data_IF_044732055116
#
_entry.id   IF_044732055116
#
_cell.length_a   1.000
_cell.length_b   1.000
_cell.length_c   1.000
_cell.angle_alpha   90.00
_cell.angle_beta   90.00
_cell.angle_gamma   90.00
#
_symmetry.space_group_name_H-M   'P 1'
#
loop_
_entity.id
_entity.type
_entity.pdbx_description
1 polymer ?
#
# COMPACT_ATOMS: atom_id res chain seq x y z
N UNK A 1 -26.28 1.23 -12.67
CA UNK A 1 -25.57 0.20 -13.50
C UNK A 1 -26.17 -0.82 -13.54
N UNK A 2 -26.57 -1.85 -12.63
CA UNK A 2 -27.47 -2.60 -12.95
C UNK A 2 -28.97 -2.84 -13.47
N UNK A 3 -29.55 -1.54 -12.67
CA UNK A 3 -30.84 -0.81 -12.80
C UNK A 3 -30.84 -0.44 -14.51
N UNK A 4 -29.84 0.29 -14.80
CA UNK A 4 -29.73 1.22 -15.92
C UNK A 4 -29.27 0.60 -17.07
N UNK A 5 -28.41 -0.87 -17.23
CA UNK A 5 -28.53 -1.76 -18.02
C UNK A 5 -29.77 -3.07 -17.97
N UNK A 6 -30.85 -2.75 -17.23
CA UNK A 6 -32.15 -3.92 -17.04
C UNK A 6 -31.15 -5.09 -16.28
N UNK A 7 -29.53 -5.53 -16.14
CA UNK A 7 -29.12 -6.72 -16.35
C UNK A 7 -29.09 -7.58 -14.73
N UNK A 8 -30.88 -7.32 -14.19
CA UNK A 8 -31.03 -7.67 -12.85
C UNK A 8 -31.48 -9.18 -12.96
N UNK A 9 -32.02 -9.65 -13.72
CA UNK A 9 -31.81 -11.25 -13.64
C UNK A 9 -30.67 -12.07 -14.30
N UNK A 10 -30.02 -11.35 -14.52
CA UNK A 10 -28.56 -11.95 -14.42
C UNK A 10 -28.24 -12.53 -13.24
N UNK A 11 -28.32 -13.29 -12.54
CA UNK A 11 -27.70 -14.31 -11.49
C UNK A 11 -26.33 -13.36 -10.65
N UNK A 12 -25.34 -13.55 -11.85
CA UNK A 12 -23.88 -13.59 -12.22
C UNK A 12 -23.96 -11.91 -11.74
N UNK A 13 -24.54 -11.23 -12.50
CA UNK A 13 -24.20 -9.63 -12.44
C UNK A 13 -24.53 -9.19 -11.12
N UNK A 14 -25.76 -9.68 -10.78
CA UNK A 14 -26.14 -9.12 -9.07
C UNK A 14 -25.23 -9.77 -8.03
N UNK A 15 -24.45 -10.48 -8.26
CA UNK A 15 -23.60 -11.19 -7.16
C UNK A 15 -22.15 -10.66 -7.90
N UNK A 16 -21.45 -10.07 -8.71
CA UNK A 16 -20.63 -9.02 -9.01
C UNK A 16 -20.79 -8.02 -8.67
N UNK A 17 -21.96 -7.30 -8.52
CA UNK A 17 -21.84 -5.90 -8.14
C UNK A 17 -22.27 -6.17 -6.45
N UNK A 18 -22.80 -6.97 -5.94
CA UNK A 18 -22.71 -7.21 -4.45
C UNK A 18 -21.55 -6.92 -4.26
N UNK A 19 -20.40 -7.44 -4.77
CA UNK A 19 -18.89 -7.29 -4.21
C UNK A 19 -18.38 -6.37 -4.91
N UNK A 20 -18.90 -5.70 -5.33
CA UNK A 20 -18.69 -4.02 -6.38
C UNK A 20 -17.02 -3.70 -5.43
N UNK A 21 -17.54 -3.49 -4.12
CA UNK A 21 -16.40 -2.86 -2.93
C UNK A 21 -15.38 -3.47 -2.94
N UNK A 22 -15.34 -4.48 -3.13
CA UNK A 22 -13.75 -5.76 -2.82
C UNK A 22 -13.19 -5.85 -4.41
N UNK A 23 -13.40 -5.42 -4.91
CA UNK A 23 -12.60 -5.66 -6.81
C UNK A 23 -12.59 -4.50 -7.32
N UNK A 24 -13.56 -3.15 -7.67
CA UNK A 24 -13.85 -2.32 -8.63
C UNK A 24 -13.26 -0.71 -8.36
N UNK A 25 -12.32 -0.85 -8.85
CA UNK A 25 -10.82 0.64 -8.69
C UNK A 25 -11.86 1.88 -8.05
N UNK A 26 -13.34 2.20 -8.28
CA UNK A 26 -13.40 3.62 -8.34
C UNK A 26 -14.13 3.21 -6.55
N UNK A 27 -14.56 2.70 -5.75
CA UNK A 27 -14.64 1.73 -4.68
C UNK A 27 -13.42 1.75 -3.73
N UNK A 28 -12.01 2.32 -4.43
CA UNK A 28 -11.12 2.18 -3.34
C UNK A 28 -10.40 3.35 -3.30
N UNK A 29 -10.86 4.51 -3.48
CA UNK A 29 -10.62 5.84 -3.14
C UNK A 29 -10.82 5.73 -1.38
N UNK A 30 -9.84 6.09 -0.79
CA UNK A 30 -10.21 6.03 0.74
C UNK A 30 -9.26 4.59 1.00
N UNK A 31 -8.48 3.83 0.36
CA UNK A 31 -8.36 2.54 0.86
C UNK A 31 -6.84 2.76 0.35
N UNK A 32 -5.61 2.24 1.42
CA UNK A 32 -4.34 2.37 1.63
C UNK A 32 -4.45 0.98 0.51
N UNK A 33 -3.25 1.31 -0.70
CA UNK A 33 -3.36 -0.13 -1.49
C UNK A 33 -1.52 0.16 -1.59
N UNK A 34 -0.84 0.70 -1.20
CA UNK A 34 0.36 1.08 -1.76
C UNK A 34 0.63 1.08 -2.95
N UNK A 35 -0.59 1.56 -3.92
CA UNK A 35 -0.16 1.26 -5.27
C UNK A 35 -0.18 -0.09 -6.30
N UNK A 36 -0.54 -0.67 -5.23
CA UNK A 36 -0.76 -2.26 -6.34
C UNK A 36 -2.67 -1.84 -6.44
N UNK A 37 -2.68 -3.25 -7.57
CA UNK A 37 -3.99 -3.46 -7.88
C UNK A 37 -4.45 -4.62 -7.63
N UNK A 38 -5.50 -5.05 -7.35
CA UNK A 38 -5.98 -6.69 -7.64
C UNK A 38 -5.37 -7.61 -6.96
N UNK A 39 -4.86 -8.24 -7.82
CA UNK A 39 -4.25 -9.85 -7.74
C UNK A 39 -2.30 -9.38 -7.73
N UNK A 40 -1.52 -8.17 -7.90
CA UNK A 40 -0.48 -7.84 -7.87
C UNK A 40 0.41 -8.65 -6.92
N UNK A 41 -0.17 -8.59 -5.63
CA UNK A 41 0.43 -8.96 -4.68
C UNK A 41 1.36 -10.36 -4.46
N UNK A 42 -0.28 -11.37 -4.64
CA UNK A 42 -0.46 -12.70 -5.21
C UNK A 42 1.04 -13.24 -6.23
N UNK A 43 0.01 -12.59 -7.59
CA UNK A 43 1.22 -12.56 -8.60
C UNK A 43 2.48 -12.86 -8.45
N UNK A 44 3.14 -11.65 -7.57
CA UNK A 44 4.45 -11.54 -7.56
C UNK A 44 4.96 -12.44 -6.45
N UNK A 45 4.47 -12.51 -5.08
CA UNK A 45 4.69 -14.07 -4.37
C UNK A 45 4.72 -15.29 -5.32
N UNK A 46 3.71 -15.63 -6.08
CA UNK A 46 4.05 -16.92 -7.03
C UNK A 46 5.14 -17.17 -7.87
N UNK A 47 5.30 -15.68 -8.55
CA UNK A 47 6.55 -15.38 -9.39
C UNK A 47 7.57 -15.60 -8.81
N UNK A 48 8.18 -14.97 -7.30
CA UNK A 48 9.30 -14.95 -6.84
C UNK A 48 9.26 -17.08 -6.39
N UNK A 49 8.14 -17.19 -5.70
CA UNK A 49 8.32 -18.86 -5.16
C UNK A 49 8.55 -19.74 -6.32
N UNK A 50 7.92 -19.76 -7.62
CA UNK A 50 8.07 -20.13 -8.52
C UNK A 50 9.76 -20.73 -9.31
N UNK A 51 10.50 -19.19 -8.88
CA UNK A 51 11.61 -19.48 -8.93
C UNK A 51 12.47 -20.19 -8.29
N UNK A 52 12.33 -20.41 -7.06
CA UNK A 52 13.02 -21.48 -5.72
C UNK A 52 12.50 -22.22 -5.41
N UNK A 53 11.16 -22.65 -5.43
CA UNK A 53 10.70 -23.77 -5.05
C UNK A 53 10.19 -24.54 -7.04
N UNK A 54 10.38 -25.81 -7.27
CA UNK A 54 9.93 -26.87 -7.78
C UNK A 54 8.57 -27.21 -7.59
N UNK A 55 7.92 -27.30 -8.89
CA UNK A 55 6.27 -27.30 -8.77
C UNK A 55 6.01 -28.98 -7.74
N UNK A 56 6.48 -29.68 -7.85
CA UNK A 56 6.69 -31.03 -7.15
C UNK A 56 7.47 -31.33 -5.62
N UNK A 57 7.44 -30.05 -4.99
CA UNK A 57 8.09 -30.06 -3.80
C UNK A 57 7.88 -30.70 -2.59
N UNK A 58 8.22 -31.46 -1.87
CA UNK A 58 7.18 -31.31 -0.52
C UNK A 58 7.49 -30.37 0.40
N UNK A 59 6.70 -30.53 0.94
CA UNK A 59 6.39 -29.80 2.14
C UNK A 59 7.34 -29.27 3.04
N UNK A 60 8.64 -30.49 3.58
CA UNK A 60 9.99 -29.56 4.00
C UNK A 60 10.69 -28.83 3.60
N UNK A 61 10.58 -29.34 2.44
CA UNK A 61 11.39 -27.79 1.28
C UNK A 61 11.17 -27.14 1.08
N UNK A 62 9.77 -26.71 0.88
CA UNK A 62 9.07 -25.63 0.88
C UNK A 62 9.18 -25.07 2.08
N UNK A 63 9.01 -25.26 3.37
CA UNK A 63 9.48 -24.42 4.08
C UNK A 63 10.42 -24.08 4.46
N UNK A 64 11.66 -24.75 4.13
CA UNK A 64 13.34 -24.52 3.65
C UNK A 64 13.46 -23.52 3.31
N UNK A 65 13.06 -24.01 1.60
CA UNK A 65 13.05 -22.70 0.80
C UNK A 65 12.93 -21.07 1.15
N UNK A 66 10.94 -21.27 1.49
CA UNK A 66 10.66 -20.26 2.33
C UNK A 66 11.71 -19.63 2.81
N UNK A 67 11.72 -20.27 4.08
CA UNK A 67 12.77 -19.55 5.20
C UNK A 67 13.79 -18.86 4.59
N UNK A 68 14.65 -19.50 3.21
CA UNK A 68 16.10 -19.02 3.03
C UNK A 68 15.95 -17.75 2.35
N UNK A 69 14.62 -17.77 1.53
CA UNK A 69 13.66 -16.27 0.97
C UNK A 69 13.72 -15.30 1.84
N UNK A 70 13.03 -15.43 3.01
CA UNK A 70 12.60 -14.43 4.11
C UNK A 70 14.29 -13.87 4.25
N UNK A 71 15.54 -14.72 4.51
CA UNK A 71 16.55 -14.07 4.96
C UNK A 71 16.91 -13.73 3.73
N UNK A 72 17.10 -13.73 2.61
CA UNK A 72 17.57 -12.85 1.63
C UNK A 72 17.01 -11.75 1.46
N UNK A 73 15.48 -11.50 1.33
CA UNK A 73 14.95 -10.36 1.65
C UNK A 73 15.37 -9.29 3.24
N UNK A 74 15.45 -10.22 3.72
CA UNK A 74 16.18 -9.20 5.54
C UNK A 74 17.34 -8.57 4.40
N UNK A 75 18.46 -9.72 4.49
CA UNK A 75 19.63 -9.01 3.33
C UNK A 75 19.35 -7.94 2.64
N UNK A 76 18.34 -7.86 1.88
CA UNK A 76 18.46 -6.87 0.55
C UNK A 76 17.61 -5.56 1.21
N UNK A 77 16.99 -6.10 2.17
CA UNK A 77 16.22 -5.08 3.22
C UNK A 77 17.37 -3.80 4.11
N UNK A 78 18.29 -5.04 4.25
CA UNK A 78 19.22 -4.08 5.45
C UNK A 78 19.94 -3.38 4.18
N UNK A 79 20.65 -4.40 3.09
CA UNK A 79 21.26 -3.32 2.49
C UNK A 79 20.81 -2.35 1.63
N UNK A 80 19.36 -2.16 1.27
CA UNK A 80 18.74 -0.76 1.07
C UNK A 80 18.99 0.00 2.25
N UNK A 81 18.78 -0.34 3.03
CA UNK A 81 19.04 0.58 4.23
C UNK A 81 20.43 1.31 4.78
N UNK A 82 21.51 0.16 4.72
CA UNK A 82 22.62 0.89 4.58
C UNK A 82 22.89 1.70 3.47
N UNK A 83 22.48 1.94 2.39
CA UNK A 83 22.91 2.58 0.88
C UNK A 83 22.15 3.36 1.40
N UNK A 84 20.90 3.66 1.95
CA UNK A 84 20.15 4.71 2.24
C UNK A 84 20.65 5.89 3.18
N UNK A 85 21.05 5.46 3.96
CA UNK A 85 22.02 6.31 5.01
C UNK A 85 23.41 6.38 4.54
N UNK A 86 24.26 5.54 3.88
CA UNK A 86 25.93 6.35 3.21
C UNK A 86 25.67 6.91 2.25
N UNK A 87 24.75 7.16 1.07
CA UNK A 87 24.89 7.76 -0.46
C UNK A 87 23.92 9.03 -0.03
N UNK A 88 24.25 9.87 0.09
CA UNK A 88 23.91 11.37 0.05
C UNK A 88 23.16 11.29 -1.96
N UNK A 89 21.81 11.87 -1.50
CA UNK A 89 21.04 11.83 -2.71
C UNK A 89 21.72 13.86 -3.22
N UNK A 90 22.10 13.49 -4.27
CA UNK A 90 21.55 14.72 -5.19
C UNK A 90 20.19 15.36 -5.43
N UNK A 91 20.16 16.74 -5.35
CA UNK A 91 18.82 17.10 -5.44
C UNK A 91 18.51 17.67 -6.82
N UNK A 92 17.71 17.23 -7.57
CA UNK A 92 17.54 17.39 -8.88
C UNK A 92 16.34 18.74 -9.16
N UNK A 93 15.79 19.17 -8.20
CA UNK A 93 14.67 20.36 -8.25
C UNK A 93 15.31 21.45 -7.29
N UNK A 94 15.88 21.43 -6.22
CA UNK A 94 16.34 21.86 -5.06
C UNK A 94 15.41 22.80 -4.52
N UNK A 95 13.75 22.64 -4.04
CA UNK A 95 13.08 23.11 -3.64
C UNK A 95 12.92 22.53 -1.91
N UNK A 96 12.43 23.64 -1.43
CA UNK A 96 12.78 23.18 0.05
C UNK A 96 12.32 21.93 0.49
N UNK A 97 10.87 21.79 -0.30
CA UNK A 97 10.28 20.56 -0.02
C UNK A 97 10.74 19.13 -0.15
N UNK A 98 11.71 19.15 -1.76
CA UNK A 98 12.59 18.65 -1.95
C UNK A 98 13.61 17.81 -0.82
N UNK A 99 14.59 19.20 -0.25
CA UNK A 99 14.90 18.37 0.69
C UNK A 99 14.43 17.92 2.36
N UNK A 100 13.02 18.39 2.72
CA UNK A 100 12.37 17.75 3.65
C UNK A 100 12.36 16.34 3.42
N UNK A 101 11.77 16.07 2.18
CA UNK A 101 11.76 15.03 2.01
C UNK A 101 12.74 13.92 1.64
N UNK A 102 13.47 14.59 1.19
CA UNK A 102 15.07 13.65 0.83
C UNK A 102 15.50 12.83 2.66
N UNK A 103 15.33 13.68 3.63
CA UNK A 103 16.08 13.30 5.00
C UNK A 103 14.42 12.59 5.67
N UNK A 104 13.87 12.33 4.98
CA UNK A 104 12.59 12.03 6.13
C UNK A 104 12.58 10.46 5.16
N UNK A 105 12.39 10.07 4.31
CA UNK A 105 12.15 9.18 3.54
C UNK A 105 13.21 8.06 2.52
N UNK A 106 12.89 6.96 2.58
CA UNK A 106 13.65 5.48 1.70
C UNK A 106 13.94 6.20 1.02
N UNK A 107 15.45 5.71 0.28
CA UNK A 107 15.63 6.00 -0.95
C UNK A 107 15.16 5.86 -2.01
N UNK A 108 14.32 4.28 -1.97
CA UNK A 108 13.03 3.96 -3.37
C UNK A 108 11.34 5.08 -3.09
N UNK A 109 11.25 5.19 -1.89
CA UNK A 109 10.29 6.56 -1.99
C UNK A 109 10.43 8.13 -2.40
N UNK A 110 12.07 8.65 -1.75
CA UNK A 110 12.46 9.56 -2.40
C UNK A 110 12.50 9.57 -3.89
N UNK A 111 12.79 8.58 -4.94
CA UNK A 111 12.54 8.77 -6.24
C UNK A 111 11.37 8.56 -6.38
N UNK A 112 10.15 7.98 -6.03
CA UNK A 112 9.07 8.16 -6.36
C UNK A 112 8.24 9.96 -6.23
N UNK A 113 8.54 10.34 -4.95
CA UNK A 113 8.31 11.52 -4.35
C UNK A 113 8.48 12.55 -5.44
N UNK A 114 10.36 12.82 -5.51
CA UNK A 114 10.64 13.27 -6.69
C UNK A 114 10.30 13.39 -8.04
N UNK A 115 9.82 12.45 -8.76
CA UNK A 115 8.98 12.16 -9.85
C UNK A 115 7.42 12.49 -10.03
N UNK A 116 6.57 12.92 -8.99
CA UNK A 116 5.59 13.39 -8.36
C UNK A 116 5.86 14.94 -8.42
N UNK A 117 7.20 15.33 -7.74
CA UNK A 117 7.40 16.81 -8.10
C UNK A 117 8.22 17.38 -9.57
N UNK A 118 8.36 16.93 -10.25
CA UNK A 118 8.30 16.79 -11.71
C UNK A 118 7.43 16.86 -11.97
N UNK A 119 6.59 15.83 -11.88
CA UNK A 119 4.95 16.16 -12.63
C UNK A 119 4.50 17.07 -12.37
N UNK A 120 4.57 17.43 -11.45
CA UNK A 120 3.97 18.93 -10.46
C UNK A 120 4.07 19.97 -11.47
N UNK A 121 5.45 20.01 -12.22
CA UNK A 121 5.26 21.28 -12.82
C UNK A 121 4.43 21.24 -14.38
N UNK A 122 3.30 20.25 -14.74
CA UNK A 122 2.84 19.84 -15.50
C UNK A 122 1.35 20.75 -15.49
N UNK A 123 1.14 21.17 -14.22
CA UNK A 123 0.22 21.81 -13.80
C UNK A 123 -0.22 23.26 -13.10
N UNK A 124 -1.14 23.77 -13.37
CA UNK A 124 -1.48 25.24 -12.75
C UNK A 124 -2.86 25.30 -11.95
N UNK A 125 -2.16 26.35 -10.87
CA UNK A 125 -3.48 26.51 -10.06
C UNK A 125 -4.88 27.31 -10.78
N UNK A 126 -5.46 26.84 -11.18
CA UNK A 126 -6.62 27.68 -12.18
C UNK A 126 -7.44 28.82 -11.53
N UNK A 127 -7.96 28.23 -10.17
CA UNK A 127 -8.64 29.34 -9.51
C UNK A 127 -8.63 28.61 -7.87
N UNK A 128 -8.76 30.03 -7.23
CA UNK A 128 -8.58 29.62 -5.37
C UNK A 128 -9.81 30.01 -5.22
N UNK A 129 -10.54 29.03 -5.08
CA UNK A 129 -12.00 29.42 -4.58
C UNK A 129 -11.94 29.82 -3.06
N UNK A 130 -11.38 29.49 -2.25
CA UNK A 130 -11.58 30.27 -1.05
C UNK A 130 -9.84 30.01 -0.78
N UNK A 131 -9.23 30.82 0.89
CA UNK A 131 -7.80 30.63 1.34
C UNK A 131 -7.57 29.35 1.45
N UNK A 132 -8.39 28.20 1.55
CA UNK A 132 -7.86 26.88 1.97
C UNK A 132 -8.29 25.86 0.68
N UNK A 133 -8.69 26.57 -0.61
CA UNK A 133 -9.15 25.51 -1.42
C UNK A 133 -8.81 26.02 -2.70
N UNK A 134 -8.05 25.02 -3.55
CA UNK A 134 -7.50 25.37 -4.72
C UNK A 134 -7.71 24.28 -5.77
N UNK A 135 -8.50 24.67 -7.35
CA UNK A 135 -8.74 23.90 -8.65
C UNK A 135 -7.34 24.11 -9.29
N UNK A 136 -6.82 22.98 -9.55
CA UNK A 136 -5.67 22.80 -10.60
C UNK A 136 -6.07 22.61 -11.98
N UNK A 137 -5.85 22.32 -13.01
CA UNK A 137 -5.53 22.21 -14.76
C UNK A 137 -4.38 21.52 -14.98
N UNK A 138 -4.54 20.65 -15.73
CA UNK A 138 -2.95 20.26 -16.36
C UNK A 138 -2.68 21.66 -17.39
N UNK A 139 -1.50 22.50 -17.35
CA UNK A 139 -1.17 23.62 -18.30
C UNK A 139 -0.82 22.98 -19.89
N UNK A 140 -0.89 21.94 -20.69
CA UNK A 140 -1.54 21.83 -22.49
C UNK A 140 -3.07 21.63 -22.50
N UNK A 141 -4.49 21.54 -20.66
CA UNK A 141 -5.23 21.31 -21.36
C UNK A 141 -6.22 22.26 -21.00
N UNK A 142 -5.46 23.86 -20.51
CA UNK A 142 -6.31 24.72 -19.71
C UNK A 142 -7.64 25.46 -20.53
N UNK A 143 -7.56 25.25 -21.89
CA UNK A 143 -8.90 25.53 -22.88
C UNK A 143 -9.60 25.03 -22.71
N UNK A 144 -9.91 23.65 -22.84
CA UNK A 144 -10.30 22.85 -22.58
C UNK A 144 -11.56 22.86 -21.64
N UNK A 145 -13.06 22.90 -21.15
CA UNK A 145 -13.85 22.24 -20.49
C UNK A 145 -14.07 21.56 -19.61
N UNK A 146 -13.61 20.52 -20.70
CA UNK A 146 -13.66 18.80 -20.44
C UNK A 146 -12.22 18.20 -19.84
N UNK A 147 -11.21 19.29 -19.61
CA UNK A 147 -10.28 19.21 -18.83
C UNK A 147 -10.37 18.60 -17.37
N UNK A 148 -9.32 17.34 -16.71
CA UNK A 148 -9.43 17.14 -15.90
C UNK A 148 -9.15 17.95 -14.85
N UNK A 149 -10.45 18.54 -14.26
CA UNK A 149 -9.56 19.29 -12.92
C UNK A 149 -9.80 18.64 -11.78
N UNK A 150 -8.91 18.86 -10.48
CA UNK A 150 -7.98 18.66 -9.67
C UNK A 150 -8.79 19.29 -8.33
N UNK A 151 -9.12 19.43 -7.28
CA UNK A 151 -9.17 19.60 -6.05
C UNK A 151 -8.37 19.33 -5.08
N UNK A 152 -7.58 20.20 -4.30
CA UNK A 152 -7.15 19.96 -3.76
C UNK A 152 -7.60 21.18 -2.22
N UNK A 153 -7.50 20.75 -1.25
CA UNK A 153 -8.11 21.37 -0.15
C UNK A 153 -7.24 21.20 1.25
N UNK A 154 -6.81 22.46 1.94
CA UNK A 154 -5.65 22.38 3.12
C UNK A 154 -6.93 22.41 4.35
N UNK A 155 -7.18 21.09 4.96
CA UNK A 155 -8.19 21.24 6.28
C UNK A 155 -7.73 22.39 7.44
N UNK A 156 -8.25 22.67 8.65
CA UNK A 156 -7.63 22.97 9.93
C UNK A 156 -6.57 22.43 10.49
N UNK A 157 -6.05 21.01 10.19
CA UNK A 157 -5.21 20.43 11.17
C UNK A 157 -3.93 20.59 10.07
N UNK A 158 -3.71 21.28 9.01
CA UNK A 158 -2.67 21.36 7.78
C UNK A 158 -2.63 20.23 6.91
N UNK A 159 -3.52 19.46 7.19
CA UNK A 159 -4.12 18.17 6.30
C UNK A 159 -4.48 18.47 4.91
N UNK A 160 -3.71 18.28 4.17
CA UNK A 160 -3.81 18.13 2.53
C UNK A 160 -4.46 17.28 1.65
N UNK A 161 -5.73 17.15 1.47
CA UNK A 161 -6.28 16.33 0.48
C UNK A 161 -6.67 16.60 -0.65
N UNK A 162 -6.75 16.04 -1.75
CA UNK A 162 -6.45 15.65 -3.24
C UNK A 162 -7.52 15.47 -3.70
N UNK A 163 -8.58 15.41 -4.43
CA UNK A 163 -9.73 14.91 -5.30
C UNK A 163 -9.29 13.49 -6.78
N UNK A 164 -7.74 13.66 -6.43
CA UNK A 164 -7.05 12.42 -7.13
C UNK A 164 -6.50 10.97 -6.38
N UNK A 165 -7.11 11.06 -4.92
CA UNK A 165 -6.81 10.16 -4.50
C UNK A 165 -5.30 9.30 -3.47
N UNK A 166 -4.46 10.07 -4.76
CA UNK A 166 -3.22 9.32 -4.65
C UNK A 166 -2.91 9.07 -3.10
N UNK A 167 -2.69 9.83 -1.82
CA UNK A 167 -2.49 10.26 -0.86
C UNK A 167 -3.15 8.61 -0.21
N UNK A 168 -4.23 8.56 0.39
CA UNK A 168 -5.14 7.26 0.49
C UNK A 168 -4.93 6.49 0.09
N UNK A 169 -4.90 6.09 -1.75
CA UNK A 169 -4.18 4.58 -2.00
C UNK A 169 -2.99 4.65 -2.06
N UNK A 170 -1.85 5.37 -2.15
CA UNK A 170 -0.57 5.04 -1.65
C UNK A 170 0.34 6.05 -0.62
N UNK A 171 -0.53 6.86 0.06
CA UNK A 171 0.44 7.16 1.13
C UNK A 171 1.23 8.50 1.29
N UNK A 172 1.56 8.91 -0.11
CA UNK A 172 2.14 9.57 -0.40
C UNK A 172 1.19 11.28 -0.83
N UNK A 173 1.75 12.35 -0.88
CA UNK A 173 1.24 13.02 -1.60
C UNK A 173 1.19 13.41 -3.08
N UNK A 174 0.47 13.76 -4.11
CA UNK A 174 0.64 13.75 -5.22
C UNK A 174 0.95 14.63 -5.92
N UNK A 175 1.33 15.16 -7.37
CA UNK A 175 1.74 15.92 -7.88
C UNK A 175 0.79 17.49 -7.60
N UNK A 176 -0.34 17.11 -7.56
CA UNK A 176 -1.39 18.27 -7.13
C UNK A 176 -1.13 18.70 -6.02
N UNK A 177 -1.14 18.04 -5.09
CA UNK A 177 -0.89 18.52 -3.52
C UNK A 177 0.54 19.13 -3.31
N UNK A 178 1.54 18.85 -4.13
CA UNK A 178 2.63 18.73 -4.20
C UNK A 178 3.09 20.36 -4.58
N UNK A 179 1.97 20.81 -6.12
CA UNK A 179 2.48 21.85 -6.48
C UNK A 179 1.38 22.87 -5.84
N UNK A 180 0.55 22.82 -5.53
CA UNK A 180 -0.41 23.54 -3.73
C UNK A 180 1.09 24.20 -2.85
N UNK A 181 1.38 22.96 -2.20
CA UNK A 181 2.62 23.31 -1.37
C UNK A 181 3.62 23.84 -1.79
N UNK A 182 3.86 24.04 -2.86
CA UNK A 182 5.38 25.12 -3.56
C UNK A 182 4.72 26.43 -3.87
N UNK A 183 3.77 26.24 -4.30
CA UNK A 183 3.08 27.67 -4.40
C UNK A 183 2.95 28.43 -3.63
N UNK A 184 2.55 28.00 -1.97
CA UNK A 184 2.67 27.96 -0.71
C UNK A 184 3.75 28.49 0.27
N UNK A 185 4.73 28.27 -0.53
CA UNK A 185 6.21 28.20 -0.27
C UNK A 185 7.01 27.36 0.93
N UNK A 186 5.63 26.16 1.20
CA UNK A 186 5.57 25.37 2.08
C UNK A 186 7.05 24.73 2.26
N UNK A 187 7.78 24.46 3.44
CA UNK A 187 8.99 24.34 3.25
C UNK A 187 9.02 22.37 3.58
N UNK A 188 7.93 22.26 4.35
CA UNK A 188 7.92 20.72 4.70
C UNK A 188 6.46 19.97 4.26
N UNK A 189 6.62 18.76 4.23
CA UNK A 189 5.99 18.15 4.23
C UNK A 189 4.40 18.00 5.57
N UNK A 190 3.37 18.35 5.92
CA UNK A 190 2.23 18.22 6.23
C UNK A 190 2.94 16.84 7.07
N UNK A 191 2.80 17.32 8.75
CA UNK A 191 3.70 15.87 9.67
C UNK A 191 1.80 14.87 9.35
N UNK A 192 1.03 14.98 9.27
CA UNK A 192 -0.09 14.35 9.41
C UNK A 192 -0.50 13.45 7.95
N UNK A 193 0.41 14.16 6.81
CA UNK A 193 0.64 13.46 5.22
C UNK A 193 2.02 12.53 4.97
N UNK A 194 2.36 12.62 6.24
CA UNK A 194 3.74 11.47 6.38
C UNK A 194 3.16 9.92 7.03
N UNK A 195 3.56 9.08 5.94
CA UNK A 195 2.96 7.82 6.68
C UNK A 195 4.13 6.96 6.92
N UNK A 196 4.25 6.68 8.55
CA UNK A 196 5.45 5.85 8.50
C UNK A 196 6.50 4.77 7.84
N UNK A 197 5.57 4.08 7.43
CA UNK A 197 6.37 2.99 6.33
C UNK A 197 6.72 3.49 5.25
N UNK A 198 6.84 4.79 4.84
CA UNK A 198 7.34 4.90 3.85
C UNK A 198 9.09 6.18 4.59
N UNK A 199 9.06 5.82 5.93
CA UNK A 199 10.09 6.50 6.54
C UNK A 199 11.41 5.80 6.96
N UNK A 200 12.64 7.03 6.87
CA UNK A 200 13.49 6.05 7.16
C UNK A 200 13.84 4.96 8.47
N UNK A 201 13.08 5.51 9.28
CA UNK A 201 13.70 5.40 10.92
C UNK A 201 12.47 3.51 10.78
N UNK A 202 11.46 3.45 9.97
CA UNK A 202 10.14 2.62 10.13
C UNK A 202 11.10 1.29 9.90
N UNK A 203 12.18 1.11 8.92
CA UNK A 203 12.81 0.04 8.74
C UNK A 203 13.39 -0.45 9.81
N UNK A 204 14.04 0.34 10.90
CA UNK A 204 14.65 0.02 12.24
C UNK A 204 13.74 -0.36 12.98
N UNK A 205 12.25 -0.60 13.19
CA UNK A 205 11.23 -0.39 14.17
C UNK A 205 11.18 -1.94 13.75
N UNK A 206 11.03 -2.60 12.83
CA UNK A 206 10.50 -3.62 12.43
C UNK A 206 11.76 -5.09 12.14
N UNK A 207 12.52 -4.24 13.18
CA UNK A 207 13.33 -5.60 13.48
C UNK A 207 13.41 -6.14 14.44
N UNK A 208 12.35 -5.98 15.39
CA UNK A 208 11.63 -6.52 16.08
C UNK A 208 10.69 -7.51 15.18
N UNK A 209 11.15 -8.35 14.66
CA UNK A 209 10.01 -9.85 14.82
C UNK A 209 9.05 -9.60 16.12
N UNK A 210 7.92 -9.54 15.96
CA UNK A 210 7.20 -9.39 16.55
C UNK A 210 7.55 -11.07 17.13
N UNK A 211 8.24 -11.06 18.56
CA UNK A 211 8.14 -12.43 19.29
C UNK A 211 6.85 -12.75 19.52
N UNK A 212 6.86 -14.15 18.70
CA UNK A 212 5.55 -14.81 18.72
C UNK A 212 5.53 -15.38 19.72
N UNK A 213 4.77 -14.06 20.44
CA UNK A 213 4.05 -14.78 22.21
C UNK A 213 3.43 -16.23 21.76
N UNK A 214 4.23 -17.28 22.07
CA UNK A 214 3.88 -18.26 22.74
C UNK A 214 3.01 -17.75 23.65
N UNK A 215 1.64 -17.50 23.47
CA UNK A 215 0.66 -17.51 24.38
C UNK A 215 0.83 -18.71 25.15
N UNK A 216 1.41 -18.89 26.68
CA UNK A 216 1.58 -19.75 27.61
C UNK A 216 0.26 -20.51 27.57
N UNK A 217 -0.16 -22.11 27.24
CA UNK A 217 -1.34 -22.11 26.98
C UNK A 217 -2.23 -21.76 28.15
N UNK A 218 -3.40 -20.90 27.57
CA UNK A 218 -4.62 -20.82 28.59
C UNK A 218 -5.31 -21.86 28.57
N UNK A 219 -5.77 -21.38 29.89
CA UNK A 219 -6.85 -22.97 30.48
C UNK A 219 -7.64 -23.30 29.09
N UNK A 220 -7.76 -24.03 28.55
CA UNK A 220 -8.87 -24.70 27.58
C UNK A 220 -9.83 -24.90 28.08
N UNK A 221 -10.72 -23.73 27.38
CA UNK A 221 -12.15 -23.47 27.54
C UNK A 221 -12.49 -25.09 27.04
N UNK A 222 -13.95 -26.09 28.18
CA UNK A 222 -14.37 -26.89 27.85
C UNK A 222 -15.11 -27.51 26.75
N UNK A 223 -15.26 -26.84 25.59
CA UNK A 223 -15.75 -26.50 24.01
C UNK A 223 -14.20 -27.01 23.26
N UNK A 224 -13.27 -26.83 23.64
CA UNK A 224 -12.09 -26.97 22.97
C UNK A 224 -11.23 -28.34 23.39
N UNK A 225 -11.41 -28.87 24.83
CA UNK A 225 -10.77 -30.17 25.44
C UNK A 225 -12.42 -30.97 24.58
N UNK A 226 -13.56 -30.48 24.53
CA UNK A 226 -14.43 -31.61 23.71
C UNK A 226 -14.36 -32.05 22.27
N UNK A 227 -13.75 -31.01 21.92
CA UNK A 227 -13.09 -30.84 20.37
C UNK A 227 -11.92 -31.60 20.16
N UNK A 228 -11.00 -31.40 20.32
CA UNK A 228 -10.25 -32.46 20.92
C UNK A 228 -10.18 -33.73 20.77
N UNK A 229 -11.35 -33.95 22.11
CA UNK A 229 -11.30 -35.17 22.49
C UNK A 229 -11.97 -36.08 21.06
N UNK A 230 -13.08 -35.46 20.65
CA UNK A 230 -13.75 -35.91 19.46
C UNK A 230 -13.03 -36.34 18.24
N UNK A 231 -11.93 -35.63 17.74
CA UNK A 231 -10.95 -35.05 16.72
C UNK A 231 -9.91 -36.53 17.12
N UNK A 232 -9.46 -36.85 18.36
CA UNK A 232 -8.56 -37.88 18.91
C UNK A 232 -9.41 -38.98 18.31
N UNK A 233 -10.55 -39.52 18.68
CA UNK A 233 -11.40 -40.33 18.43
C UNK A 233 -11.80 -40.76 17.38
N UNK A 234 -11.88 -39.34 16.49
CA UNK A 234 -12.08 -39.77 14.87
C UNK A 234 -10.75 -40.21 14.10
N UNK A 235 -9.83 -39.83 15.03
CA UNK A 235 -8.38 -40.56 14.39
C UNK A 235 -8.42 -41.99 14.09
N UNK A 236 -8.66 -42.21 15.79
CA UNK A 236 -8.52 -43.56 16.40
C UNK A 236 -9.28 -44.66 15.70
N UNK A 237 -10.28 -44.25 15.46
CA UNK A 237 -11.16 -45.03 14.28
C UNK A 237 -11.34 -44.77 13.19
N UNK A 238 -10.42 -44.13 12.49
CA UNK A 238 -10.42 -44.19 11.36
C UNK A 238 -8.92 -45.00 11.17
N UNK A 239 -8.09 -44.94 11.87
CA UNK A 239 -6.43 -45.80 11.89
C UNK A 239 -6.79 -47.23 12.31
N UNK A 240 -8.14 -47.52 12.62
CA UNK A 240 -8.21 -49.01 13.05
C UNK A 240 -9.30 -49.58 11.90
N UNK A 241 -9.54 -48.30 10.93
CA UNK A 241 -10.47 -49.57 10.00
C UNK A 241 -9.06 -49.42 8.56
N UNK A 242 -8.41 -49.15 9.20
CA UNK A 242 -7.03 -49.60 7.72
C UNK A 242 -6.18 -50.34 8.21
N UNK A 243 -6.40 -51.19 9.10
CA UNK A 243 -5.51 -52.54 9.58
C UNK A 243 -6.43 -54.16 9.34
N UNK A 244 -7.57 -53.77 8.80
CA UNK A 244 -8.42 -54.88 8.02
C UNK A 244 -8.40 -55.18 6.52
#
# INVERSE_FOLDING_TARGET
MIRTYKLEKIKFMTRLYRYRLRWAKPYFMGVFCAGMTSTQRSESANHMLKQIIQRSAPMHVFVSKFNELQVCRQNDEGRESHISKQVTKKLRIGVPIERHARSIYTRAVYHIFREEIYKAGNYRIKERMNDYTFVLVHTMFDENPKANLFKVTIRYSEVIHCSCGLYEHKGMLCRHSLKVLMTLDRKEIPKDNIMGRWLKDSLVTNLEVPSVQIIPPTMETPDKIKKNLLLKKVIEVVSAKEEI
#
